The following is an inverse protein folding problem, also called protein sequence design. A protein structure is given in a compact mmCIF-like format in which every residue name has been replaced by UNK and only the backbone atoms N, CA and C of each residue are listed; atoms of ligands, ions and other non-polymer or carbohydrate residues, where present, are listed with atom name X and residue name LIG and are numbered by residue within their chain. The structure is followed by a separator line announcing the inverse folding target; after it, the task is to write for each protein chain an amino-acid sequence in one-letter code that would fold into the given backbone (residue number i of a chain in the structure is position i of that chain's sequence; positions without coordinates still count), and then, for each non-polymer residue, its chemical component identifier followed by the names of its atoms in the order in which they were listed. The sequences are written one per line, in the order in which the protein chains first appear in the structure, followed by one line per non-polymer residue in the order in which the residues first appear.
data_IF_492712797980
#
_entry.id   IF_492712797980
#
_cell.length_a   1.000
_cell.length_b   1.000
_cell.length_c   1.000
_cell.angle_alpha   90.00
_cell.angle_beta   90.00
_cell.angle_gamma   90.00
#
_symmetry.space_group_name_H-M   'P 1'
#
loop_
_entity.id
_entity.type
_entity.pdbx_description
1 polymer ?
#
# COMPACT_ATOMS: atom_id res chain seq x y z
N UNK A 1 8.58 11.62 5.37
CA UNK A 1 9.79 11.00 3.92
C UNK A 1 10.20 12.06 3.46
N UNK A 2 9.82 13.11 3.50
CA UNK A 2 10.43 14.66 2.57
C UNK A 2 11.53 14.85 3.33
N UNK A 3 11.78 14.75 4.41
CA UNK A 3 12.66 15.49 5.58
C UNK A 3 13.52 14.19 6.14
N UNK A 4 13.16 12.67 5.45
CA UNK A 4 13.87 11.69 6.11
C UNK A 4 14.01 11.34 7.39
N UNK A 5 13.04 11.97 8.07
CA UNK A 5 12.51 11.91 9.35
C UNK A 5 11.59 11.07 9.58
N UNK A 6 11.77 10.12 10.90
CA UNK A 6 10.79 9.61 11.68
C UNK A 6 10.43 9.92 13.21
N UNK A 7 9.42 10.17 13.95
CA UNK A 7 8.97 10.24 14.82
C UNK A 7 9.14 8.82 15.78
N UNK A 8 10.41 9.10 16.62
CA UNK A 8 10.43 7.46 17.69
C UNK A 8 9.60 7.60 18.99
N UNK A 9 9.33 8.63 19.72
CA UNK A 9 8.49 8.47 20.73
C UNK A 9 7.89 10.04 20.68
N UNK A 10 7.08 10.39 21.62
CA UNK A 10 6.02 11.32 21.73
C UNK A 10 6.52 11.44 23.48
N UNK A 11 7.00 12.34 23.63
CA UNK A 11 7.10 12.35 25.16
C UNK A 11 6.34 13.89 26.15
N UNK A 12 5.38 14.05 25.35
CA UNK A 12 4.34 14.87 25.60
C UNK A 12 4.31 16.50 25.14
N UNK A 13 5.69 17.37 26.09
CA UNK A 13 5.89 18.64 25.08
C UNK A 13 7.21 18.29 23.93
N UNK A 14 7.52 17.49 24.10
CA UNK A 14 9.11 16.98 22.84
C UNK A 14 8.75 15.61 22.15
N UNK A 15 9.23 15.56 21.09
CA UNK A 15 8.86 14.72 20.26
C UNK A 15 10.73 13.77 19.66
N UNK A 16 11.01 13.02 20.20
CA UNK A 16 12.06 12.79 19.75
C UNK A 16 11.91 12.07 18.44
N UNK A 17 12.68 12.54 17.74
CA UNK A 17 12.71 12.62 16.01
C UNK A 17 13.82 12.04 15.52
N UNK A 18 14.04 10.59 14.85
CA UNK A 18 15.06 10.35 14.23
C UNK A 18 15.67 11.34 13.09
N UNK A 19 16.93 11.57 12.85
CA UNK A 19 17.26 12.47 11.30
C UNK A 19 18.27 11.19 11.12
N UNK A 20 18.52 11.03 9.48
CA UNK A 20 19.81 10.68 8.93
C UNK A 20 20.86 11.69 9.20
N UNK A 21 20.87 13.03 8.66
CA UNK A 21 21.72 13.94 8.70
C UNK A 21 21.32 15.14 10.36
N UNK A 22 22.03 14.60 11.44
CA UNK A 22 21.31 15.57 12.50
C UNK A 22 22.21 17.24 12.76
N UNK A 23 22.49 17.34 11.15
CA UNK A 23 23.26 18.76 11.49
C UNK A 23 22.39 19.82 10.02
N UNK A 24 21.36 19.26 9.29
CA UNK A 24 20.50 19.28 8.78
C UNK A 24 19.40 20.36 9.73
N UNK A 25 19.97 21.57 9.57
CA UNK A 25 18.77 22.77 10.40
C UNK A 25 17.75 23.42 9.69
N UNK A 26 17.48 23.14 8.65
CA UNK A 26 16.89 23.19 7.29
C UNK A 26 15.99 22.20 7.57
N UNK A 27 15.72 20.56 7.72
CA UNK A 27 14.65 19.66 8.42
C UNK A 27 14.75 20.07 9.46
N UNK A 28 15.21 20.37 10.54
CA UNK A 28 15.24 20.69 12.26
C UNK A 28 13.73 21.85 11.75
N UNK A 29 14.24 22.81 11.36
CA UNK A 29 13.36 23.94 11.75
C UNK A 29 12.03 23.62 11.27
N UNK A 30 11.62 23.17 9.90
CA UNK A 30 10.28 23.07 9.40
C UNK A 30 9.32 21.78 10.25
N UNK A 31 10.20 20.87 10.44
CA UNK A 31 9.79 19.66 11.08
C UNK A 31 8.95 20.38 12.66
N UNK A 32 9.98 20.95 13.28
CA UNK A 32 9.46 21.84 14.32
C UNK A 32 8.07 22.90 13.93
N UNK A 33 7.77 23.47 12.76
CA UNK A 33 7.13 24.27 12.11
C UNK A 33 6.21 23.62 11.97
N UNK A 34 5.77 22.43 11.05
CA UNK A 34 4.92 21.27 11.07
C UNK A 34 4.43 20.85 11.99
N UNK A 35 5.43 20.02 13.13
CA UNK A 35 4.84 19.51 14.16
C UNK A 35 3.93 20.30 15.14
N UNK A 36 4.92 21.89 15.28
CA UNK A 36 4.24 22.80 16.41
C UNK A 36 4.69 22.11 17.59
N UNK A 37 5.65 21.28 17.86
CA UNK A 37 6.25 20.53 18.77
C UNK A 37 7.96 20.90 19.08
N UNK A 38 8.25 20.84 20.66
CA UNK A 38 9.82 20.70 20.48
C UNK A 38 9.76 19.42 20.08
N UNK A 39 11.35 19.63 19.42
CA UNK A 39 11.78 18.53 18.79
C UNK A 39 13.53 18.11 19.24
N UNK A 40 13.38 16.76 19.63
CA UNK A 40 14.16 15.90 20.23
C UNK A 40 15.21 15.44 18.89
N UNK A 41 16.15 15.84 18.59
CA UNK A 41 17.03 14.06 17.66
C UNK A 41 18.07 13.26 18.19
N UNK A 42 17.45 12.31 17.69
CA UNK A 42 18.41 11.16 17.65
C UNK A 42 18.94 10.84 15.76
N UNK A 43 19.97 10.97 16.13
CA UNK A 43 20.77 10.63 14.69
C UNK A 43 20.53 9.18 14.57
N UNK A 44 20.47 8.86 13.66
CA UNK A 44 20.42 7.23 12.70
C UNK A 44 20.85 7.40 11.34
N UNK A 45 21.66 6.30 11.68
CA UNK A 45 22.64 5.99 9.86
C UNK A 45 21.47 6.00 9.33
N UNK A 46 21.41 7.01 7.83
CA UNK A 46 20.66 6.87 7.25
C UNK A 46 19.99 5.99 6.22
N UNK A 47 20.80 4.75 6.26
CA UNK A 47 20.00 3.52 5.90
C UNK A 47 19.06 3.00 6.63
N UNK A 48 19.30 3.29 7.93
CA UNK A 48 17.87 2.49 8.80
C UNK A 48 16.57 3.07 8.72
N UNK A 49 16.55 4.18 7.58
CA UNK A 49 15.21 4.78 7.97
C UNK A 49 14.29 4.55 7.31
N UNK A 50 14.79 4.03 5.87
CA UNK A 50 14.17 2.95 5.00
C UNK A 50 13.48 2.09 5.46
N UNK A 51 13.97 1.58 5.68
CA UNK A 51 13.85 -0.20 6.64
C UNK A 51 13.03 0.28 7.85
N UNK A 52 13.05 1.24 8.39
CA UNK A 52 12.24 1.53 9.51
C UNK A 52 10.79 2.29 9.01
N UNK A 53 10.93 3.04 8.12
CA UNK A 53 9.79 3.37 7.52
C UNK A 53 9.12 2.27 6.72
N UNK A 54 9.29 1.44 6.13
CA UNK A 54 8.38 -0.01 5.61
C UNK A 54 8.00 -0.31 6.87
N UNK A 55 8.91 -0.50 8.00
CA UNK A 55 7.90 -1.59 9.13
C UNK A 55 6.66 -0.89 9.41
N UNK A 56 7.12 0.76 9.63
CA UNK A 56 6.01 1.40 10.42
C UNK A 56 5.05 1.59 10.06
N UNK A 57 5.32 1.97 8.45
CA UNK A 57 3.72 2.69 7.40
C UNK A 57 3.44 1.77 6.61
N UNK A 58 4.23 0.62 6.35
CA UNK A 58 3.42 -0.57 5.19
C UNK A 58 2.75 -1.04 5.90
N UNK A 59 1.59 -1.72 5.48
CA UNK A 59 0.23 -2.53 5.38
C UNK A 59 0.78 -4.09 5.26
N UNK A 60 1.95 -4.23 4.82
CA UNK A 60 2.45 -5.20 4.05
C UNK A 60 2.35 -6.65 5.02
N UNK A 61 2.36 -7.06 6.13
CA UNK A 61 1.72 -8.22 7.29
C UNK A 61 0.01 -8.30 6.92
N UNK A 62 -0.67 -6.93 6.79
CA UNK A 62 -2.45 -6.80 6.87
C UNK A 62 -2.75 -7.09 5.39
N UNK A 63 -1.94 -6.80 4.09
CA UNK A 63 -2.49 -7.40 2.69
C UNK A 63 -1.72 -8.97 2.48
N UNK A 64 -1.02 -9.20 3.26
CA UNK A 64 -0.95 -10.42 3.12
C UNK A 64 -1.38 -11.73 3.76
N UNK A 65 -2.11 -11.23 4.95
CA UNK A 65 -3.25 -11.33 5.98
C UNK A 65 -4.47 -11.14 5.17
N UNK A 66 -4.85 -10.60 4.55
CA UNK A 66 -6.09 -10.19 3.57
C UNK A 66 -5.73 -11.20 2.25
N UNK A 67 -5.10 -11.28 1.92
CA UNK A 67 -4.86 -12.34 0.19
C UNK A 67 -4.67 -13.43 1.01
N UNK A 68 -4.00 -14.66 1.82
CA UNK A 68 -4.20 -15.73 2.66
C UNK A 68 -5.72 -15.71 2.94
N UNK A 69 -6.50 -14.61 3.79
CA UNK A 69 -7.54 -14.82 3.34
C UNK A 69 -9.16 -15.41 2.42
N UNK A 70 -8.42 -14.48 1.34
CA UNK A 70 -9.06 -14.75 -0.08
C UNK A 70 -8.58 -15.93 -0.97
N UNK A 71 -7.42 -16.32 -0.44
CA UNK A 71 -6.70 -17.26 -1.02
C UNK A 71 -7.59 -19.07 -0.57
N UNK A 72 -8.30 -18.73 0.60
CA UNK A 72 -8.70 -19.63 1.57
C UNK A 72 -10.40 -19.77 1.04
N UNK A 73 -10.79 -18.52 1.24
CA UNK A 73 -11.86 -17.99 0.20
C UNK A 73 -12.64 -18.64 -0.73
N UNK A 74 -11.57 -18.61 -1.68
CA UNK A 74 -11.79 -18.51 -3.31
C UNK A 74 -11.62 -20.47 -3.40
N UNK A 75 -11.16 -21.18 -2.17
CA UNK A 75 -11.11 -22.54 -2.50
C UNK A 75 -10.50 -23.32 -3.17
N UNK A 76 -10.78 -24.49 -4.30
CA UNK A 76 -9.82 -25.28 -5.07
C UNK A 76 -10.93 -24.67 -6.79
N UNK A 77 -12.17 -24.05 -6.37
CA UNK A 77 -12.73 -24.00 -7.25
C UNK A 77 -13.27 -22.62 -7.27
N UNK A 78 -12.65 -21.59 -8.33
CA UNK A 78 -13.08 -20.26 -8.21
C UNK A 78 -14.63 -20.07 -9.47
N UNK A 79 -15.77 -20.18 -8.92
CA UNK A 79 -17.01 -19.98 -9.59
C UNK A 79 -16.47 -18.32 -9.65
N UNK A 80 -16.61 -17.98 -10.72
CA UNK A 80 -16.58 -16.55 -11.36
C UNK A 80 -18.02 -16.02 -11.33
N UNK A 81 -19.02 -16.53 -11.09
CA UNK A 81 -20.93 -16.49 -11.21
C UNK A 81 -20.64 -15.50 -9.62
N UNK A 82 -20.73 -16.17 -8.74
CA UNK A 82 -20.33 -16.15 -7.26
C UNK A 82 -19.30 -14.85 -6.89
N UNK A 83 -18.38 -14.75 -7.63
CA UNK A 83 -17.58 -13.28 -7.32
C UNK A 83 -18.40 -11.97 -8.02
N UNK A 84 -19.15 -12.95 -9.20
CA UNK A 84 -19.71 -11.23 -10.20
C UNK A 84 -20.72 -11.08 -9.23
N UNK A 85 -21.79 -12.03 -8.32
CA UNK A 85 -22.83 -11.58 -7.67
C UNK A 85 -21.86 -10.69 -6.33
N UNK A 86 -21.09 -11.00 -5.05
CA UNK A 86 -20.18 -10.12 -4.77
C UNK A 86 -19.69 -8.93 -4.33
N UNK A 87 -20.25 -8.24 -6.49
CA UNK A 87 -19.33 -7.21 -7.13
C UNK A 87 -19.80 -5.69 -5.71
N UNK A 88 -21.43 -5.62 -5.49
CA UNK A 88 -21.91 -4.97 -4.81
C UNK A 88 -21.49 -5.24 -3.18
N UNK A 89 -21.21 -6.26 -2.76
CA UNK A 89 -20.70 -5.84 -1.28
C UNK A 89 -19.70 -4.91 -0.75
N UNK A 90 -19.41 -4.22 -0.24
CA UNK A 90 -18.54 -3.30 0.25
C UNK A 90 -17.57 -4.08 1.21
N UNK A 91 -18.06 -5.20 2.26
CA UNK A 91 -17.59 -6.30 2.54
C UNK A 91 -16.53 -6.94 1.93
N UNK A 92 -16.83 -7.60 0.65
CA UNK A 92 -16.56 -8.76 0.26
C UNK A 92 -14.51 -8.60 0.29
N UNK A 93 -14.11 -9.47 0.64
CA UNK A 93 -12.61 -9.86 0.78
C UNK A 93 -11.45 -9.27 -0.22
N UNK A 94 -11.93 -9.82 -1.69
CA UNK A 94 -11.29 -9.00 -3.01
C UNK A 94 -11.32 -7.35 -2.46
N UNK A 95 -12.77 -7.04 -2.14
CA UNK A 95 -13.04 -5.39 -2.14
C UNK A 95 -11.68 -4.48 -1.37
N UNK A 96 -11.69 -5.50 -0.08
CA UNK A 96 -10.59 -4.47 1.21
C UNK A 96 -9.46 -5.32 1.32
N UNK A 97 -9.00 -6.31 0.58
CA UNK A 97 -7.63 -6.53 0.22
C UNK A 97 -6.93 -5.18 -1.29
N UNK A 98 -7.81 -4.63 -1.79
CA UNK A 98 -8.00 -3.38 -3.05
C UNK A 98 -7.26 -2.05 -2.06
N UNK A 99 -9.10 -2.35 -0.97
CA UNK A 99 -8.79 -1.04 -0.30
C UNK A 99 -7.12 -0.80 0.32
N UNK A 100 -6.83 -1.89 0.95
CA UNK A 100 -5.52 -2.19 1.61
C UNK A 100 -4.35 -1.71 0.98
N UNK A 101 -4.59 -2.35 -0.19
CA UNK A 101 -3.54 -2.07 -1.26
C UNK A 101 -3.43 -0.72 -1.62
N UNK A 102 -4.31 0.31 -1.86
CA UNK A 102 -4.37 1.55 -2.16
C UNK A 102 -4.25 2.41 -1.09
N UNK A 103 -4.52 2.02 -0.26
CA UNK A 103 -4.34 2.97 1.13
C UNK A 103 -3.17 2.99 1.43
N UNK A 104 -2.46 1.70 1.47
CA UNK A 104 -0.67 1.56 1.22
C UNK A 104 -0.24 2.35 0.70
N UNK A 105 -0.57 2.01 -0.73
CA UNK A 105 0.12 2.58 -1.96
C UNK A 105 0.13 4.54 -1.77
N UNK A 106 -1.15 5.02 -1.29
CA UNK A 106 -1.16 6.33 -0.91
C UNK A 106 0.08 6.85 0.10
N UNK A 107 -0.38 6.00 1.20
CA UNK A 107 0.50 6.03 2.14
C UNK A 107 1.66 6.28 2.25
N UNK A 108 2.54 5.15 1.20
CA UNK A 108 3.82 5.44 1.01
C UNK A 108 4.34 6.40 -0.13
N UNK A 109 3.51 7.38 -0.72
CA UNK A 109 3.46 8.11 -2.02
C UNK A 109 3.56 7.45 -3.04
N UNK A 110 3.34 5.85 -3.63
CA UNK A 110 3.67 5.41 -4.68
C UNK A 110 2.90 6.29 -6.22
N UNK A 111 3.93 6.35 -7.26
CA UNK A 111 3.09 6.60 -8.22
C UNK A 111 2.33 5.91 -8.67
N UNK A 112 2.98 4.28 -9.25
CA UNK A 112 2.53 3.32 -9.73
C UNK A 112 1.89 1.91 -8.90
N UNK A 113 0.90 1.38 -9.06
CA UNK A 113 1.32 0.20 -8.12
C UNK A 113 0.67 -1.04 -9.64
N UNK A 114 1.21 -1.75 -9.79
CA UNK A 114 1.70 -3.30 -10.60
C UNK A 114 1.15 -4.31 -10.24
N UNK A 115 0.11 -5.12 -10.50
CA UNK A 115 -0.37 -6.20 -10.04
C UNK A 115 -0.45 -7.02 -11.21
N UNK A 116 1.08 -7.95 -11.05
CA UNK A 116 1.15 -8.83 -12.30
C UNK A 116 1.18 -10.31 -11.95
N UNK A 117 0.26 -11.08 -12.89
CA UNK A 117 0.31 -12.44 -12.78
C UNK A 117 2.16 -12.97 -13.12
N UNK A 118 1.99 -13.89 -12.63
CA UNK A 118 3.31 -14.67 -12.71
C UNK A 118 3.11 -16.08 -12.66
N UNK A 119 3.48 -16.99 -13.36
CA UNK A 119 3.77 -17.96 -13.63
C UNK A 119 3.04 -19.29 -12.58
N UNK A 120 3.82 -18.92 -11.49
CA UNK A 120 3.29 -19.59 -10.08
C UNK A 120 2.59 -18.70 -9.12
N UNK A 121 2.29 -17.33 -9.21
CA UNK A 121 1.42 -16.75 -8.68
C UNK A 121 0.59 -15.34 -8.94
N UNK A 122 0.50 -14.60 -7.91
CA UNK A 122 0.45 -13.69 -8.43
C UNK A 122 1.22 -12.25 -7.79
N UNK A 123 2.17 -11.05 -8.29
CA UNK A 123 3.66 -10.42 -7.44
C UNK A 123 2.34 -8.86 -7.27
N UNK A 124 2.45 -8.32 -6.47
CA UNK A 124 2.32 -7.13 -6.37
C UNK A 124 3.46 -6.20 -5.72
N UNK A 125 3.76 -5.17 -6.99
CA UNK A 125 4.49 -4.29 -6.60
C UNK A 125 4.43 -2.40 -6.43
N UNK A 126 5.16 -2.01 -5.92
CA UNK A 126 4.76 -0.40 -5.97
C UNK A 126 6.18 0.30 -6.22
N UNK A 127 5.96 1.33 -6.96
CA UNK A 127 6.85 2.22 -6.79
C UNK A 127 6.81 3.43 -6.43
N UNK A 128 8.05 3.76 -5.33
CA UNK A 128 8.22 4.63 -4.81
C UNK A 128 9.29 5.32 -5.05
N UNK A 129 9.66 6.68 -5.28
CA UNK A 129 10.56 6.99 -5.51
C UNK A 129 11.33 6.76 -6.60
N UNK A 130 10.69 6.16 -7.69
CA UNK A 130 10.93 6.02 -8.79
C UNK A 130 11.63 3.96 -9.04
N UNK A 131 11.73 3.95 -7.60
CA UNK A 131 12.22 2.17 -7.72
C UNK A 131 11.03 1.49 -7.44
N UNK A 132 10.89 0.06 -8.26
CA UNK A 132 9.82 -0.48 -7.93
C UNK A 132 10.28 -1.56 -7.21
N UNK A 133 9.21 -1.67 -5.77
CA UNK A 133 9.26 -2.80 -4.66
C UNK A 133 8.60 -3.75 -4.54
N UNK A 134 8.84 -4.79 -4.06
CA UNK A 134 7.63 -5.90 -3.95
C UNK A 134 6.98 -5.61 -2.55
N UNK A 135 5.67 -5.51 -2.79
CA UNK A 135 4.35 -5.17 -1.68
C UNK A 135 3.94 -6.33 -1.11
N UNK A 136 3.77 -7.35 -1.99
CA UNK A 136 2.99 -8.78 -1.38
C UNK A 136 3.68 -9.98 -2.65
N UNK A 137 3.45 -11.08 -2.55
CA UNK A 137 2.72 -12.08 -3.24
C UNK A 137 1.87 -13.03 -2.68
N UNK A 138 0.95 -13.20 -3.68
CA UNK A 138 0.34 -14.54 -3.44
C UNK A 138 -0.34 -15.34 -4.15
N UNK A 139 -1.40 -16.36 -3.95
CA UNK A 139 -2.21 -17.05 -5.15
C UNK A 139 -2.37 -17.07 -6.47
N UNK A 140 -2.34 -17.42 -7.78
CA UNK A 140 -3.06 -16.43 -9.13
C UNK A 140 -4.16 -16.27 -9.22
N UNK A 141 -5.03 -17.63 -8.31
CA UNK A 141 -6.49 -17.28 -8.37
C UNK A 141 -7.11 -15.72 -7.68
N UNK A 142 -6.10 -15.37 -6.85
CA UNK A 142 -6.24 -13.68 -6.01
C UNK A 142 -6.25 -13.02 -7.48
N UNK A 143 -5.63 -12.92 -8.31
CA UNK A 143 -5.02 -12.22 -9.42
C UNK A 143 -6.10 -12.21 -10.36
N UNK A 144 -6.30 -13.41 -10.57
CA UNK A 144 -8.42 -13.22 -11.72
C UNK A 144 -9.15 -12.20 -11.18
N UNK A 145 -9.39 -12.76 -9.43
CA UNK A 145 -10.30 -12.06 -8.67
C UNK A 145 -10.06 -10.47 -8.48
N UNK A 146 -9.16 -9.99 -8.43
CA UNK A 146 -8.41 -8.50 -8.34
C UNK A 146 -8.69 -8.03 -9.67
N UNK A 147 -8.63 -8.46 -10.98
CA UNK A 147 -8.68 -7.95 -12.21
C UNK A 147 -9.87 -8.01 -12.83
N UNK A 148 -10.92 -9.00 -12.31
CA UNK A 148 -12.51 -9.04 -12.65
C UNK A 148 -12.61 -7.73 -11.82
N UNK A 149 -12.08 -7.39 -10.36
CA UNK A 149 -12.83 -6.13 -10.15
C UNK A 149 -11.97 -4.87 -10.31
N UNK A 150 -11.12 -4.51 -10.97
CA UNK A 150 -10.81 -3.89 -11.38
C UNK A 150 -11.13 -3.14 -12.63
N UNK A 151 -11.36 -3.96 -13.25
CA UNK A 151 -12.05 -3.84 -14.84
C UNK A 151 -13.58 -3.41 -14.85
N UNK A 152 -14.35 -3.99 -13.41
CA UNK A 152 -15.98 -3.84 -13.34
C UNK A 152 -15.81 -2.39 -12.58
N UNK A 153 -14.39 -2.21 -11.64
CA UNK A 153 -14.52 0.01 -11.44
C UNK A 153 -14.22 0.68 -12.39
N UNK A 154 -13.24 0.44 -13.18
CA UNK A 154 -13.17 0.95 -14.30
C UNK A 154 -14.02 1.49 -15.49
N UNK A 155 -15.38 0.29 -15.25
CA UNK A 155 -16.14 0.49 -16.49
C UNK A 155 -15.35 -0.47 -18.06
N UNK A 156 -14.52 -1.33 -17.39
CA UNK A 156 -13.82 -1.55 -18.45
C UNK A 156 -14.68 -3.23 -19.16
N UNK A 157 -14.38 -3.83 -20.27
CA UNK A 157 -14.97 -5.63 -20.48
C UNK A 157 -14.18 -6.49 -19.63
N UNK A 158 -15.06 -7.07 -18.76
CA UNK A 158 -15.00 -7.89 -18.22
C UNK A 158 -14.95 -9.45 -18.97
N UNK A 159 -15.09 -9.54 -19.84
CA UNK A 159 -15.10 -10.56 -20.56
C UNK A 159 -14.29 -10.48 -21.78
N UNK A 160 -13.00 -9.48 -22.08
CA UNK A 160 -12.17 -9.52 -22.92
C UNK A 160 -11.10 -9.66 -21.67
N UNK A 161 -9.86 -10.56 -22.61
CA UNK A 161 -8.96 -11.32 -21.67
C UNK A 161 -7.81 -11.15 -22.53
N UNK A 162 -7.73 -10.71 -23.96
CA UNK A 162 -6.67 -10.65 -24.79
C UNK A 162 -6.03 -9.65 -25.29
N UNK A 163 -7.40 -8.37 -25.09
CA UNK A 163 -6.83 -7.30 -25.76
C UNK A 163 -6.46 -5.96 -24.25
N UNK A 164 -5.36 -5.37 -24.75
CA UNK A 164 -5.35 -4.09 -23.55
C UNK A 164 -6.62 -3.54 -23.31
N UNK A 165 -6.78 -3.06 -22.71
CA UNK A 165 -7.68 -2.05 -22.05
C UNK A 165 -7.54 -0.95 -21.01
N UNK A 166 -7.89 0.58 -21.26
CA UNK A 166 -7.55 1.46 -20.03
C UNK A 166 -9.20 2.39 -19.85
N UNK A 167 -8.80 2.86 -18.38
CA UNK A 167 -10.13 2.76 -17.94
C UNK A 167 -9.79 4.07 -16.57
N UNK A 168 -10.68 4.44 -16.08
CA UNK A 168 -10.70 5.76 -14.89
C UNK A 168 -11.50 5.01 -13.66
N UNK A 169 -11.28 5.13 -12.66
CA UNK A 169 -11.56 4.88 -11.48
C UNK A 169 -11.00 5.97 -10.55
N UNK A 170 -12.06 6.24 -9.56
CA UNK A 170 -11.59 7.29 -7.82
C UNK A 170 -11.72 5.79 -6.86
N UNK A 171 -11.32 5.91 -6.48
CA UNK A 171 -10.45 5.52 -4.80
C UNK A 171 -10.53 6.40 -4.06
N UNK A 172 -11.34 6.41 -2.33
CA UNK A 172 -11.75 7.03 -1.57
C UNK A 172 -10.87 6.30 -0.64
N UNK A 173 -9.80 6.94 -0.19
CA UNK A 173 -8.74 6.71 1.03
C UNK A 173 -9.02 6.95 2.01
N UNK A 174 -9.02 6.43 3.12
CA UNK A 174 -8.83 6.56 4.67
C UNK A 174 -7.43 7.39 4.72
N UNK A 175 -7.98 9.07 5.51
CA UNK A 175 -6.80 9.49 6.27
C UNK A 175 -6.40 8.93 7.23
N UNK A 176 -5.29 8.51 7.60
CA UNK A 176 -4.51 8.23 9.06
C UNK A 176 -4.41 9.53 9.70
N UNK A 177 -5.29 10.48 10.20
CA UNK A 177 -5.14 11.31 11.17
C UNK A 177 -3.95 10.88 12.49
#
# INVERSE_FOLDING_TARGET
RRFKALVLEDKGDTLLVALGDPLDLFAFDELARILKRNIAIAAVPESSLPVAFDRLYRRTEEISGLARALEKDLGDAVDFGELSASVGLEGAPVVRLLQSLFEDATQVGASDVHIEPQEDGLQVRVRVDGVLQVQTQADKRIGAALLQRLKLMSGLDSSEKRLPQDGRFSVRVKENT
#
